data_IF_745475581137
#
_entry.id   IF_745475581137
#
_cell.length_a   1.000
_cell.length_b   1.000
_cell.length_c   1.000
_cell.angle_alpha   90.00
_cell.angle_beta   90.00
_cell.angle_gamma   90.00
#
_symmetry.space_group_name_H-M   'P 1'
#
loop_
_entity.id
_entity.type
_entity.pdbx_description
1 polymer ?
#
# COMPACT_ATOMS: atom_id res chain seq x y z
N UNK A 1 -3.03 -8.65 31.26
CA UNK A 1 -2.44 -9.64 30.03
C UNK A 1 -1.67 -10.41 30.64
N UNK A 2 -0.95 -11.32 30.36
CA UNK A 2 -0.17 -12.27 30.93
C UNK A 2 0.97 -12.37 29.97
N UNK A 3 1.99 -12.37 30.48
CA UNK A 3 3.73 -12.77 29.22
C UNK A 3 3.35 -13.73 29.19
N UNK A 4 2.91 -14.98 29.86
CA UNK A 4 2.28 -16.61 29.50
C UNK A 4 1.40 -16.81 28.93
N UNK A 5 0.40 -15.89 28.70
CA UNK A 5 -0.50 -16.29 27.35
C UNK A 5 0.13 -16.03 26.35
N UNK A 6 0.99 -14.67 26.00
CA UNK A 6 1.60 -14.75 24.53
C UNK A 6 2.33 -15.34 24.42
N UNK A 7 3.22 -15.94 25.71
CA UNK A 7 4.12 -17.31 24.94
C UNK A 7 3.66 -18.38 24.41
N UNK A 8 1.98 -18.63 25.08
CA UNK A 8 1.82 -19.57 24.90
C UNK A 8 1.59 -19.83 23.12
N UNK A 9 0.67 -18.57 22.99
CA UNK A 9 0.42 -17.80 21.47
C UNK A 9 1.21 -18.07 20.88
N UNK A 10 2.54 -17.55 20.94
CA UNK A 10 3.57 -17.49 19.85
C UNK A 10 4.49 -19.03 20.14
N UNK A 11 3.95 -19.47 20.74
CA UNK A 11 4.43 -21.00 20.53
C UNK A 11 3.68 -22.05 19.61
N UNK A 12 2.42 -21.73 19.61
CA UNK A 12 1.01 -22.28 18.78
C UNK A 12 1.55 -21.63 17.72
N UNK A 13 1.99 -20.86 17.16
CA UNK A 13 2.62 -20.29 15.96
C UNK A 13 3.75 -20.83 15.33
N UNK A 14 4.56 -21.28 16.23
CA UNK A 14 5.95 -21.70 15.66
C UNK A 14 5.31 -23.35 15.55
N UNK A 15 4.52 -23.54 16.21
CA UNK A 15 4.20 -25.59 15.86
C UNK A 15 3.21 -25.07 14.65
N UNK A 16 2.42 -24.37 14.75
CA UNK A 16 1.57 -24.64 13.26
C UNK A 16 2.69 -24.49 11.87
N UNK A 17 3.47 -23.01 11.55
CA UNK A 17 4.51 -23.44 11.05
C UNK A 17 5.44 -24.16 10.61
N UNK A 18 5.78 -24.87 11.71
CA UNK A 18 6.49 -25.73 11.88
C UNK A 18 5.91 -27.68 11.60
N UNK A 19 4.92 -27.55 11.17
CA UNK A 19 3.68 -28.62 10.65
C UNK A 19 3.21 -28.08 9.16
N UNK A 20 3.83 -26.75 8.89
CA UNK A 20 3.12 -26.20 7.63
C UNK A 20 4.02 -26.55 6.19
N UNK A 21 4.01 -26.81 4.86
CA UNK A 21 4.91 -27.38 3.88
C UNK A 21 5.59 -25.54 3.94
N UNK A 22 5.81 -24.50 4.43
CA UNK A 22 6.03 -23.21 4.27
C UNK A 22 7.15 -23.22 4.95
N UNK A 23 7.34 -23.97 5.62
CA UNK A 23 8.37 -23.71 6.75
C UNK A 23 10.11 -23.24 6.26
N UNK A 24 9.92 -24.49 5.27
CA UNK A 24 11.70 -23.79 4.35
C UNK A 24 11.66 -22.37 3.70
N UNK A 25 10.12 -22.39 3.13
CA UNK A 25 10.13 -20.81 2.77
C UNK A 25 10.24 -19.80 3.34
N UNK A 26 9.47 -19.87 4.41
CA UNK A 26 9.51 -18.86 5.24
C UNK A 26 11.06 -18.75 6.07
N UNK A 27 11.71 -19.52 6.07
CA UNK A 27 13.29 -19.36 7.00
C UNK A 27 13.92 -18.97 5.81
N UNK A 28 13.89 -19.38 4.07
CA UNK A 28 14.32 -18.87 2.98
C UNK A 28 14.23 -17.71 3.12
N UNK A 29 13.10 -16.71 3.15
CA UNK A 29 12.80 -15.56 2.62
C UNK A 29 13.27 -14.50 3.82
N UNK A 30 13.15 -15.30 5.48
CA UNK A 30 14.09 -14.47 6.01
C UNK A 30 15.08 -14.38 6.36
N UNK A 31 16.15 -16.04 6.10
CA UNK A 31 17.63 -15.73 6.82
C UNK A 31 18.40 -16.21 5.57
N UNK A 32 17.35 -16.01 4.83
CA UNK A 32 18.31 -16.20 2.99
C UNK A 32 18.38 -17.73 3.01
N UNK A 33 19.33 -18.00 1.74
CA UNK A 33 19.28 -19.73 1.79
C UNK A 33 20.51 -20.61 2.08
N UNK A 34 21.16 -19.67 2.43
CA UNK A 34 22.91 -20.30 2.91
C UNK A 34 23.09 -20.73 4.74
N UNK A 35 21.68 -20.92 4.97
CA UNK A 35 21.86 -21.36 6.40
C UNK A 35 22.08 -22.71 7.10
N UNK A 36 22.62 -22.99 7.96
CA UNK A 36 22.76 -25.04 8.52
C UNK A 36 21.26 -25.34 8.24
N UNK A 37 21.38 -26.21 7.14
CA UNK A 37 19.59 -27.18 7.16
C UNK A 37 19.65 -28.28 7.70
N UNK A 38 20.37 -28.81 8.68
CA UNK A 38 20.45 -29.80 9.78
C UNK A 38 19.81 -29.00 11.22
N UNK A 39 20.31 -27.57 11.56
CA UNK A 39 19.78 -26.96 12.68
C UNK A 39 18.80 -26.51 12.65
N UNK A 40 17.97 -26.44 11.30
CA UNK A 40 16.81 -25.83 11.01
C UNK A 40 15.75 -26.90 10.65
N UNK A 41 16.25 -28.32 10.73
CA UNK A 41 15.38 -29.53 10.73
C UNK A 41 15.09 -30.10 12.12
N UNK A 42 16.18 -29.48 12.63
CA UNK A 42 16.11 -29.85 14.39
C UNK A 42 15.04 -29.17 14.94
N UNK A 43 15.63 -27.77 14.68
CA UNK A 43 14.37 -26.99 15.34
C UNK A 43 12.71 -27.15 14.96
N UNK A 44 12.70 -27.55 13.59
CA UNK A 44 11.56 -27.50 13.11
C UNK A 44 10.84 -29.10 14.14
N UNK A 45 11.48 -30.04 13.96
CA UNK A 45 11.27 -31.16 14.68
C UNK A 45 10.94 -30.89 16.18
N UNK A 46 11.30 -30.17 16.98
CA UNK A 46 10.92 -29.77 18.23
C UNK A 46 9.67 -28.96 18.38
N UNK A 47 9.62 -28.27 17.85
CA UNK A 47 8.39 -27.37 17.62
C UNK A 47 7.46 -28.24 17.47
N UNK A 48 7.42 -28.84 16.02
CA UNK A 48 6.27 -30.18 15.62
C UNK A 48 6.12 -30.93 17.25
N UNK A 49 6.63 -31.07 17.53
CA UNK A 49 6.47 -32.46 19.43
C UNK A 49 6.34 -31.33 20.03
N UNK A 50 5.92 -29.84 20.12
CA UNK A 50 5.63 -28.60 20.91
C UNK A 50 6.91 -28.85 22.27
N UNK A 51 8.33 -28.87 21.54
CA UNK A 51 9.48 -28.71 22.32
C UNK A 51 9.86 -27.31 22.10
N UNK A 52 9.65 -26.20 23.00
CA UNK A 52 10.06 -25.21 22.99
C UNK A 52 11.46 -25.07 23.81
N UNK A 53 12.01 -26.06 25.07
CA UNK A 53 12.67 -25.38 25.65
C UNK A 53 14.49 -25.29 25.13
N UNK A 54 14.72 -25.21 23.66
CA UNK A 54 15.33 -24.89 22.92
C UNK A 54 15.74 -22.98 22.66
N UNK A 55 14.39 -22.92 22.70
CA UNK A 55 14.30 -21.28 22.51
C UNK A 55 14.89 -20.61 23.92
N UNK A 56 15.03 -18.86 23.53
CA UNK A 56 15.94 -17.82 24.42
C UNK A 56 14.69 -18.13 25.31
N UNK A 57 15.37 -18.08 27.19
CA UNK A 57 14.54 -17.23 27.79
C UNK A 57 13.69 -15.97 27.68
N UNK A 58 12.58 -15.59 28.38
CA UNK A 58 12.60 -14.25 28.44
C UNK A 58 12.45 -13.60 30.07
N UNK A 59 13.36 -12.50 29.98
CA UNK A 59 13.66 -11.70 30.94
C UNK A 59 12.73 -10.16 30.93
N UNK A 60 12.49 -10.00 32.06
CA UNK A 60 11.67 -8.18 31.68
C UNK A 60 12.94 -7.25 32.40
N UNK A 61 12.94 -6.41 31.44
CA UNK A 61 14.12 -5.56 31.77
C UNK A 61 13.05 -3.79 31.86
N UNK A 62 13.43 -2.81 32.44
CA UNK A 62 12.88 -1.72 32.23
C UNK A 62 13.38 -1.06 31.02
N UNK A 63 11.65 -0.43 30.48
CA UNK A 63 12.37 0.59 29.26
C UNK A 63 13.14 1.72 29.63
N UNK A 64 13.91 2.01 31.03
CA UNK A 64 14.90 2.85 31.12
C UNK A 64 16.09 2.27 30.19
N UNK A 65 16.05 0.69 30.29
CA UNK A 65 17.35 0.01 29.86
C UNK A 65 17.65 -0.14 28.39
N UNK A 66 16.18 -0.45 28.03
CA UNK A 66 16.07 -0.97 26.25
C UNK A 66 15.70 0.39 25.88
N UNK A 67 15.76 1.37 26.09
CA UNK A 67 15.55 2.52 25.46
C UNK A 67 13.86 3.01 24.91
N UNK A 68 14.07 2.26 23.26
CA UNK A 68 12.78 2.53 21.96
C UNK A 68 12.29 1.36 22.05
N UNK A 69 12.92 0.43 22.42
CA UNK A 69 12.82 -1.42 21.91
C UNK A 69 11.60 -1.44 22.95
N UNK A 70 10.82 -2.17 22.41
CA UNK A 70 9.66 -2.99 23.09
C UNK A 70 10.04 -4.47 23.29
N UNK A 71 11.32 -4.96 22.33
CA UNK A 71 11.76 -6.34 22.70
C UNK A 71 13.28 -6.37 22.36
N UNK A 72 14.01 -7.31 22.76
CA UNK A 72 15.27 -7.54 22.13
C UNK A 72 15.90 -8.82 22.37
N UNK A 73 16.57 -9.15 21.87
CA UNK A 73 17.44 -10.39 22.05
C UNK A 73 19.09 -10.32 21.75
N UNK A 74 19.50 -11.24 22.44
CA UNK A 74 21.32 -10.99 23.02
C UNK A 74 21.98 -12.14 22.78
N UNK A 75 22.73 -12.45 21.96
CA UNK A 75 23.55 -13.18 21.26
C UNK A 75 24.16 -13.69 22.45
N UNK A 76 24.70 -12.95 23.29
CA UNK A 76 25.66 -13.38 24.40
C UNK A 76 25.42 -13.62 25.60
N UNK A 77 24.24 -13.04 25.73
CA UNK A 77 23.35 -13.94 26.86
C UNK A 77 21.90 -15.17 27.07
N UNK A 78 21.94 -15.10 25.52
CA UNK A 78 21.18 -15.86 25.27
C UNK A 78 19.59 -15.60 25.77
N UNK A 79 19.41 -14.66 25.45
CA UNK A 79 18.49 -14.18 26.20
C UNK A 79 17.36 -13.59 25.07
N UNK A 80 16.00 -13.53 25.47
CA UNK A 80 15.11 -12.20 25.17
C UNK A 80 14.38 -11.23 26.16
N UNK A 81 15.45 -10.00 25.92
CA UNK A 81 14.71 -8.88 26.91
C UNK A 81 13.60 -8.36 26.32
N UNK A 82 12.60 -8.23 27.58
CA UNK A 82 11.25 -7.39 26.86
C UNK A 82 11.18 -6.23 27.97
N UNK A 83 10.33 -5.17 27.08
CA UNK A 83 10.11 -4.02 27.81
C UNK A 83 9.11 -3.57 28.93
N UNK A 84 9.57 -3.67 29.95
CA UNK A 84 8.25 -3.35 31.37
C UNK A 84 6.97 -2.52 30.44
N UNK A 85 7.26 -1.68 30.24
CA UNK A 85 6.72 -0.76 29.89
C UNK A 85 5.82 -0.84 28.75
N UNK A 86 6.05 -1.85 27.59
CA UNK A 86 5.68 -2.35 26.32
C UNK A 86 4.62 -3.18 27.09
N UNK A 87 4.89 -4.68 28.18
CA UNK A 87 4.07 -5.31 28.52
C UNK A 87 2.96 -5.09 29.18
N UNK A 88 2.95 -3.79 30.34
CA UNK A 88 1.91 -3.46 30.44
C UNK A 88 0.66 -3.01 29.66
N UNK A 89 1.28 -2.16 28.54
CA UNK A 89 0.48 -1.86 27.46
C UNK A 89 0.07 -2.22 26.19
N UNK A 90 0.78 -3.42 26.06
CA UNK A 90 0.74 -4.12 24.45
C UNK A 90 -0.18 -4.84 24.45
N UNK A 91 -1.24 -4.90 23.16
CA UNK A 91 -2.15 -5.77 23.11
C UNK A 91 -1.62 -7.66 22.84
N UNK A 92 -2.11 -8.54 22.50
CA UNK A 92 -1.80 -9.64 22.31
C UNK A 92 -1.41 -10.12 21.51
N UNK A 93 -1.57 -9.10 19.86
CA UNK A 93 -0.71 -9.37 18.73
C UNK A 93 0.23 -8.65 19.16
N UNK A 94 0.43 -7.81 19.87
CA UNK A 94 1.90 -6.85 19.34
C UNK A 94 2.56 -7.66 20.77
N UNK A 95 2.90 -8.53 21.65
CA UNK A 95 3.30 -9.13 22.40
C UNK A 95 3.82 -10.45 21.40
N UNK A 96 2.76 -11.01 21.04
CA UNK A 96 3.39 -12.60 19.84
C UNK A 96 4.46 -11.99 19.17
N UNK A 97 3.85 -10.39 17.93
CA UNK A 97 4.77 -10.03 16.67
C UNK A 97 6.08 -9.76 17.65
N UNK A 98 6.23 -9.40 18.56
CA UNK A 98 7.81 -8.74 19.00
C UNK A 98 8.43 -9.95 19.92
N UNK A 99 7.53 -11.38 20.29
CA UNK A 99 8.23 -12.31 20.58
C UNK A 99 8.54 -12.88 19.72
N UNK A 100 8.19 -13.06 18.62
CA UNK A 100 8.52 -13.90 17.53
C UNK A 100 9.50 -13.21 16.48
N UNK A 101 9.81 -11.71 16.36
CA UNK A 101 10.72 -11.43 15.97
C UNK A 101 12.29 -11.50 16.86
N UNK A 102 11.96 -11.54 17.93
CA UNK A 102 12.95 -11.83 18.77
C UNK A 102 13.16 -13.04 18.77
N UNK A 103 12.81 -14.10 18.41
CA UNK A 103 12.67 -15.69 18.55
C UNK A 103 13.65 -15.78 17.12
N UNK A 104 13.11 -14.90 16.02
CA UNK A 104 13.40 -14.73 14.78
C UNK A 104 15.09 -14.47 14.61
N UNK A 105 15.59 -13.31 15.49
CA UNK A 105 17.24 -13.09 15.57
C UNK A 105 17.59 -14.57 16.25
N UNK A 106 16.91 -14.72 17.43
CA UNK A 106 17.80 -15.99 18.21
C UNK A 106 17.84 -17.52 17.06
N UNK A 107 17.09 -17.54 16.40
CA UNK A 107 17.07 -18.66 15.30
C UNK A 107 18.49 -18.24 14.11
N UNK A 108 18.20 -17.01 13.22
CA UNK A 108 18.95 -16.64 12.32
C UNK A 108 20.19 -16.91 13.13
N UNK A 109 20.75 -16.40 14.37
CA UNK A 109 22.00 -16.55 15.37
C UNK A 109 22.80 -18.11 15.44
N UNK A 110 21.69 -18.60 15.41
CA UNK A 110 21.71 -20.01 15.60
C UNK A 110 22.22 -21.02 14.41
N UNK A 111 21.43 -20.57 13.12
CA UNK A 111 21.58 -21.73 12.04
C UNK A 111 22.53 -20.52 10.82
N UNK A 112 22.81 -19.60 11.05
CA UNK A 112 23.42 -18.94 9.80
C UNK A 112 24.90 -18.40 10.71
N UNK A 113 26.25 -18.46 10.23
CA UNK A 113 27.42 -17.82 10.46
C UNK A 113 27.89 -16.53 10.67
N UNK A 114 26.82 -15.97 10.01
CA UNK A 114 27.02 -14.19 9.22
C UNK A 114 25.39 -13.76 9.91
N UNK A 115 25.56 -13.11 10.72
CA UNK A 115 23.78 -12.69 10.54
C UNK A 115 23.01 -11.76 9.36
N UNK A 116 21.91 -12.32 9.45
CA UNK A 116 21.41 -11.69 7.95
C UNK A 116 21.17 -10.65 8.07
N UNK A 117 21.07 -9.77 6.65
CA UNK A 117 21.15 -8.39 6.26
C UNK A 117 19.56 -7.95 6.52
N UNK A 118 19.54 -6.64 7.64
CA UNK A 118 18.41 -6.04 7.70
C UNK A 118 17.72 -6.72 8.89
N UNK A 119 16.37 -6.89 8.92
CA UNK A 119 15.98 -7.02 10.02
C UNK A 119 14.64 -8.31 9.79
N UNK A 120 15.88 -9.42 9.62
CA UNK A 120 15.38 -10.47 9.64
C UNK A 120 14.25 -10.97 10.67
N UNK A 121 14.53 -10.76 11.42
CA UNK A 121 13.43 -10.74 12.82
C UNK A 121 12.18 -10.44 12.79
N UNK A 122 11.68 -9.03 12.27
CA UNK A 122 10.69 -8.59 12.25
C UNK A 122 9.83 -9.10 10.77
N UNK A 123 10.74 -9.58 9.80
CA UNK A 123 10.37 -10.51 8.91
C UNK A 123 9.75 -12.08 8.97
N UNK A 124 10.65 -12.54 9.82
CA UNK A 124 10.08 -13.85 10.57
C UNK A 124 9.20 -13.31 10.60
N UNK A 125 8.77 -12.69 11.92
CA UNK A 125 7.69 -12.31 12.43
C UNK A 125 6.02 -12.47 11.80
N UNK A 126 6.61 -11.53 10.55
CA UNK A 126 5.37 -11.78 9.42
C UNK A 126 5.12 -12.39 8.97
N UNK A 127 5.87 -13.26 8.70
CA UNK A 127 5.85 -14.47 7.89
C UNK A 127 5.46 -15.49 8.74
N UNK A 128 5.46 -15.76 9.78
CA UNK A 128 4.55 -16.68 10.74
C UNK A 128 3.63 -16.09 11.38
N UNK A 129 3.25 -15.09 11.01
CA UNK A 129 1.55 -14.75 11.03
C UNK A 129 0.68 -14.29 9.77
N UNK A 130 1.34 -15.24 9.26
CA UNK A 130 0.81 -15.55 7.62
C UNK A 130 0.53 -14.02 6.86
N UNK A 131 1.57 -12.96 7.41
CA UNK A 131 1.46 -11.36 6.55
C UNK A 131 2.52 -11.38 5.66
N UNK A 132 2.14 -10.92 4.40
CA UNK A 132 2.92 -10.86 3.11
C UNK A 132 3.77 -9.50 3.22
N UNK A 133 4.66 -8.93 3.53
CA UNK A 133 5.19 -7.61 3.02
C UNK A 133 5.09 -7.03 1.64
N UNK A 134 4.61 -6.06 1.71
CA UNK A 134 5.07 -5.06 0.10
C UNK A 134 5.78 -5.23 -0.04
N UNK A 135 6.45 -5.11 -1.26
CA UNK A 135 7.72 -4.60 -1.72
C UNK A 135 8.44 -3.73 -1.00
N UNK A 136 7.56 -2.31 -1.29
CA UNK A 136 8.03 -1.08 -0.11
C UNK A 136 8.50 -1.84 0.98
N UNK A 137 7.77 -2.81 1.72
CA UNK A 137 7.95 -3.04 3.41
C UNK A 137 9.48 -4.27 3.17
N UNK A 138 8.99 -4.85 2.57
CA UNK A 138 10.39 -5.78 2.20
C UNK A 138 11.62 -5.09 2.27
N UNK A 139 11.65 -4.17 1.14
CA UNK A 139 12.95 -2.96 1.05
C UNK A 139 12.97 -2.95 2.42
N UNK A 140 12.58 -2.13 2.92
CA UNK A 140 12.74 -1.46 4.43
C UNK A 140 13.25 -2.85 5.14
N UNK A 141 12.54 -3.40 4.98
CA UNK A 141 13.28 -4.67 6.44
C UNK A 141 14.42 -5.16 5.48
N UNK A 142 14.64 -5.14 4.84
CA UNK A 142 16.26 -5.99 4.13
C UNK A 142 17.58 -4.93 4.50
N UNK A 143 17.01 -3.33 3.98
CA UNK A 143 17.95 -2.29 4.78
C UNK A 143 17.78 -1.80 5.92
N UNK A 144 16.90 -2.26 7.06
CA UNK A 144 16.94 -1.70 8.33
C UNK A 144 17.82 -2.14 9.27
N UNK A 145 18.63 -1.78 9.71
CA UNK A 145 19.76 -2.84 10.23
C UNK A 145 19.65 -2.02 12.04
N UNK A 146 18.89 -2.80 13.06
CA UNK A 146 18.40 -2.75 14.13
C UNK A 146 19.13 -2.69 15.29
N UNK A 147 20.47 -3.62 14.75
CA UNK A 147 21.32 -3.63 15.98
C UNK A 147 21.78 -2.61 16.86
N UNK A 148 22.03 -2.30 18.05
CA UNK A 148 21.85 -1.23 19.23
C UNK A 148 22.85 -1.76 20.52
N UNK A 149 23.26 -1.62 21.42
CA UNK A 149 23.85 -1.86 22.65
C UNK A 149 23.46 -0.94 23.84
N UNK A 150 23.10 -1.82 24.91
CA UNK A 150 22.40 -2.18 26.45
C UNK A 150 23.43 -1.93 27.28
N UNK A 151 22.94 -1.22 28.67
CA UNK A 151 23.94 -1.53 29.64
C UNK A 151 22.89 -2.08 30.72
N UNK A 152 23.60 -3.63 30.87
CA UNK A 152 22.98 -4.70 32.26
C UNK A 152 23.74 -4.87 32.73
N UNK A 153 23.36 -4.73 34.15
CA UNK A 153 24.37 -4.65 35.01
C UNK A 153 26.20 -3.85 35.20
N UNK A 154 26.19 -2.96 34.40
CA UNK A 154 27.39 -2.14 33.93
C UNK A 154 27.98 -2.98 32.66
N UNK A 155 27.74 -3.69 32.24
CA UNK A 155 28.04 -4.32 31.18
C UNK A 155 27.37 -3.72 29.48
N UNK A 156 28.37 -3.87 28.70
CA UNK A 156 27.79 -3.36 26.96
C UNK A 156 27.12 -5.19 27.03
N UNK A 157 25.84 -4.82 26.36
CA UNK A 157 25.49 -5.79 25.69
C UNK A 157 25.05 -5.94 24.19
N UNK A 158 25.65 -6.14 23.49
CA UNK A 158 24.78 -5.94 22.03
C UNK A 158 23.39 -6.57 22.05
N UNK A 159 22.71 -6.34 21.04
CA UNK A 159 20.71 -6.84 20.82
C UNK A 159 20.73 -5.92 19.61
N UNK A 160 19.87 -7.21 18.99
CA UNK A 160 18.91 -6.96 18.06
C UNK A 160 17.87 -6.27 18.31
N UNK A 161 16.49 -5.55 18.45
CA UNK A 161 16.19 -4.89 19.07
C UNK A 161 14.32 -4.40 17.98
N UNK A 162 13.51 -5.09 18.87
CA UNK A 162 12.26 -4.90 17.95
C UNK A 162 11.74 -3.75 18.72
N UNK A 163 12.04 -2.53 17.76
CA UNK A 163 11.39 -0.81 17.65
C UNK A 163 10.02 -0.90 16.98
N UNK A 164 9.08 -0.15 17.15
CA UNK A 164 7.56 0.17 16.44
C UNK A 164 8.58 0.96 15.45
N UNK A 165 7.73 0.93 14.41
CA UNK A 165 8.04 1.91 12.75
C UNK A 165 7.36 3.39 13.92
N UNK A 166 8.16 4.29 13.73
CA UNK A 166 7.96 5.54 14.00
C UNK A 166 7.07 6.43 13.41
N UNK A 167 6.06 6.93 13.75
CA UNK A 167 5.13 7.83 12.92
C UNK A 167 6.02 8.54 12.29
N UNK A 168 6.22 8.93 10.96
CA UNK A 168 7.17 9.77 10.27
C UNK A 168 6.25 11.50 10.53
N UNK A 169 5.19 11.31 10.06
CA UNK A 169 4.04 12.75 10.23
C UNK A 169 2.84 12.13 9.78
N UNK A 170 2.20 12.79 10.20
CA UNK A 170 0.73 13.04 9.94
C UNK A 170 0.00 14.44 9.33
N UNK A 171 -0.22 14.23 8.41
CA UNK A 171 -1.12 15.55 7.27
C UNK A 171 -2.30 15.26 7.42
N UNK A 172 -2.74 16.84 7.22
CA UNK A 172 -4.46 16.74 6.75
C UNK A 172 -4.52 18.07 6.14
N UNK A 173 -5.07 17.36 4.97
CA UNK A 173 -5.71 18.38 3.57
C UNK A 173 -7.14 18.29 3.25
N UNK A 174 -7.34 19.65 3.20
CA UNK A 174 -9.30 19.61 2.75
C UNK A 174 -9.85 21.28 3.21
N UNK A 175 -10.95 21.40 2.70
CA UNK A 175 -11.08 22.69 3.06
C UNK A 175 -12.43 22.42 4.34
N UNK A 176 -13.15 23.34 4.28
CA UNK A 176 -14.89 23.25 4.92
C UNK A 176 -15.96 22.62 5.08
N UNK A 177 -15.82 22.57 3.57
CA UNK A 177 -16.78 21.69 2.92
C UNK A 177 -16.69 20.39 2.79
N UNK A 178 -16.87 19.47 1.64
CA UNK A 178 -17.33 18.61 1.54
C UNK A 178 -15.86 18.29 0.80
N UNK A 179 -14.82 16.95 1.53
CA UNK A 179 -13.90 16.67 0.89
C UNK A 179 -13.31 14.80 1.29
N UNK A 180 -12.87 14.24 0.06
CA UNK A 180 -12.92 12.80 0.30
C UNK A 180 -11.92 12.55 -0.59
N UNK A 181 -11.21 11.30 -0.08
CA UNK A 181 -9.71 10.60 -0.64
C UNK A 181 -10.40 9.68 -1.04
N UNK A 182 -10.12 9.25 -2.61
CA UNK A 182 -10.51 8.01 -3.10
C UNK A 182 -9.26 7.21 -3.36
N UNK A 183 -8.05 7.43 -3.43
CA UNK A 183 -7.11 6.57 -4.06
C UNK A 183 -5.63 7.56 -3.51
N UNK A 184 -5.04 7.03 -2.95
CA UNK A 184 -3.82 6.70 -2.43
C UNK A 184 -2.13 6.22 -3.73
N UNK A 185 -1.01 6.67 -3.55
CA UNK A 185 0.00 6.12 -4.28
C UNK A 185 1.47 6.48 -3.35
N UNK A 186 2.14 5.91 -3.51
CA UNK A 186 3.86 6.25 -3.22
C UNK A 186 4.88 5.87 -4.26
N UNK A 187 5.37 6.58 -4.74
CA UNK A 187 6.46 7.11 -5.58
C UNK A 187 7.70 6.20 -4.75
N UNK A 188 8.70 5.58 -6.37
CA UNK A 188 10.11 4.74 -5.47
C UNK A 188 10.93 5.83 -4.81
N UNK A 189 10.41 6.98 -4.72
CA UNK A 189 11.61 8.49 -3.87
C UNK A 189 10.40 8.43 -2.68
N UNK A 190 9.66 7.96 -2.20
CA UNK A 190 8.46 7.68 -0.97
C UNK A 190 7.83 9.09 -1.09
N UNK A 191 8.10 10.28 -2.07
CA UNK A 191 7.03 11.03 -2.25
C UNK A 191 4.69 10.38 -2.26
N UNK A 192 4.36 11.01 -1.38
CA UNK A 192 2.96 10.42 -1.68
C UNK A 192 1.93 11.70 -2.39
N UNK A 193 1.30 10.90 -3.54
CA UNK A 193 0.11 11.22 -4.13
C UNK A 193 -1.23 10.40 -3.87
N UNK A 194 -2.34 11.81 -3.82
CA UNK A 194 -3.65 11.70 -2.98
C UNK A 194 -4.17 12.41 -4.32
N UNK A 195 -5.46 11.46 -4.96
CA UNK A 195 -6.82 11.90 -5.26
C UNK A 195 -7.93 11.88 -4.83
N UNK A 196 -8.52 13.15 -4.76
CA UNK A 196 -10.34 12.36 -4.48
C UNK A 196 -10.71 13.83 -4.91
N UNK A 197 -12.39 13.66 -4.25
CA UNK A 197 -12.88 14.88 -4.42
C UNK A 197 -13.34 15.77 -3.35
N UNK A 198 -13.28 17.21 -3.68
CA UNK A 198 -13.97 18.56 -2.75
C UNK A 198 -14.75 19.61 -3.62
N UNK A 199 -15.61 19.82 -2.47
CA UNK A 199 -16.25 21.38 -3.04
C UNK A 199 -15.73 22.69 -1.90
N UNK A 200 -16.26 23.55 -2.81
CA UNK A 200 -16.01 25.10 -2.43
C UNK A 200 -14.25 25.39 -2.03
N UNK A 201 -13.50 25.93 -1.06
CA UNK A 201 -12.68 25.93 -1.45
C UNK A 201 -11.74 25.47 -0.30
N UNK A 202 -10.63 24.62 -0.72
CA UNK A 202 -9.88 23.68 0.16
C UNK A 202 -8.16 24.12 -0.14
N UNK A 203 -7.55 23.92 0.96
CA UNK A 203 -6.24 24.31 1.32
C UNK A 203 -5.58 22.88 1.17
N UNK A 204 -4.45 22.65 0.33
CA UNK A 204 -3.72 21.69 -0.25
C UNK A 204 -2.41 21.77 0.13
N UNK A 205 -2.14 23.18 1.04
CA UNK A 205 -1.08 22.74 1.71
C UNK A 205 -1.12 22.37 3.46
N UNK A 206 -0.32 21.12 3.36
CA UNK A 206 -0.30 21.15 5.21
C UNK A 206 0.54 21.52 6.29
N UNK A 207 1.52 22.48 5.62
CA UNK A 207 2.47 23.27 6.55
C UNK A 207 1.68 24.82 6.44
N UNK A 208 2.79 25.63 6.78
CA UNK A 208 2.29 27.03 7.23
C UNK A 208 2.08 28.23 5.41
N UNK A 209 2.18 27.68 4.55
CA UNK A 209 1.99 27.92 3.30
C UNK A 209 0.13 28.05 2.78
N UNK A 210 0.11 28.45 1.87
CA UNK A 210 -1.12 28.14 1.63
C UNK A 210 -1.64 27.80 -0.45
N UNK A 211 -2.12 26.37 -0.45
CA UNK A 211 -1.99 26.35 -2.18
C UNK A 211 -3.70 26.43 -1.76
N UNK A 212 -4.93 26.66 -2.05
CA UNK A 212 -5.66 27.03 -2.13
C UNK A 212 -6.23 26.47 -4.05
N UNK A 213 -7.25 25.23 -3.81
CA UNK A 213 -7.93 24.90 -4.83
C UNK A 213 -9.34 25.14 -4.89
N UNK A 214 -10.43 25.49 -5.79
CA UNK A 214 -11.51 26.01 -5.99
C UNK A 214 -12.56 25.25 -7.02
N UNK A 215 -13.31 24.55 -5.99
CA UNK A 215 -14.02 24.03 -7.30
C UNK A 215 -14.74 24.55 -8.14
N UNK A 216 -15.02 24.78 -9.42
CA UNK A 216 -15.94 24.85 -10.39
C UNK A 216 -16.93 25.09 -10.44
N UNK A 217 -17.95 24.27 -9.66
CA UNK A 217 -19.07 24.12 -9.19
C UNK A 217 -19.34 22.69 -8.48
N UNK A 218 -19.80 21.83 -8.72
CA UNK A 218 -20.02 20.41 -7.63
C UNK A 218 -18.84 20.66 -7.21
N UNK A 219 -18.77 19.01 -6.99
CA UNK A 219 -17.61 18.19 -6.53
C UNK A 219 -16.46 18.28 -7.63
N UNK A 220 -15.60 18.57 -7.69
CA UNK A 220 -14.21 18.60 -8.32
C UNK A 220 -13.13 18.09 -7.86
N UNK A 221 -12.65 16.82 -9.06
CA UNK A 221 -10.77 16.35 -8.49
C UNK A 221 -9.93 17.00 -8.11
N UNK A 222 -9.04 16.33 -7.46
CA UNK A 222 -7.85 16.96 -6.47
C UNK A 222 -7.03 15.95 -6.75
N UNK A 223 -5.96 16.48 -7.35
CA UNK A 223 -4.88 15.63 -6.83
C UNK A 223 -3.83 16.24 -6.39
N UNK A 224 -3.15 15.55 -5.10
CA UNK A 224 -1.83 16.60 -4.27
C UNK A 224 -0.42 15.01 -4.10
N UNK A 225 0.66 15.89 -4.17
CA UNK A 225 1.69 15.30 -3.91
C UNK A 225 2.67 15.97 -2.76
N UNK A 226 2.55 14.87 -1.20
CA UNK A 226 3.79 15.30 -1.08
C UNK A 226 4.89 15.03 -1.10
N UNK A 227 5.85 15.36 -0.71
CA UNK A 227 7.17 14.63 0.00
C UNK A 227 7.40 13.58 0.68
N UNK A 228 8.32 13.02 0.18
CA UNK A 228 8.74 11.90 1.44
C UNK A 228 8.80 12.16 2.98
N UNK A 229 9.26 13.78 3.05
CA UNK A 229 9.32 14.20 4.16
C UNK A 229 7.68 14.69 5.11
N UNK A 230 6.71 14.50 4.29
CA UNK A 230 5.44 15.34 4.47
C UNK A 230 5.44 16.61 4.00
N UNK A 231 6.44 17.37 3.16
CA UNK A 231 6.14 18.66 2.50
C UNK A 231 5.50 18.40 1.59
N UNK A 232 4.70 20.02 1.78
CA UNK A 232 3.40 20.03 0.33
C UNK A 232 4.76 20.22 -0.60
N UNK A 233 4.35 19.41 -1.99
CA UNK A 233 4.97 19.79 -3.58
C UNK A 233 4.16 20.48 -4.20
N UNK A 234 3.36 20.00 -4.75
CA UNK A 234 2.00 20.88 -5.59
C UNK A 234 0.62 19.94 -5.18
N UNK A 235 -0.54 20.43 -5.66
CA UNK A 235 -1.93 20.47 -5.43
C UNK A 235 -2.41 21.18 -6.92
N UNK A 236 -3.30 20.02 -7.69
CA UNK A 236 -4.10 20.50 -9.03
C UNK A 236 -5.33 19.84 -8.43
N UNK A 237 -6.37 20.93 -9.38
CA UNK A 237 -7.66 20.26 -9.71
C UNK A 237 -8.27 20.65 -11.04
N UNK A 238 -8.99 19.68 -11.30
CA UNK A 238 -9.95 19.58 -12.66
C UNK A 238 -11.60 19.71 -12.06
N UNK A 239 -12.26 20.04 -13.24
CA UNK A 239 -13.88 19.90 -12.95
C UNK A 239 -14.66 20.58 -14.26
N UNK A 240 -15.85 20.66 -13.93
CA UNK A 240 -17.10 21.05 -14.31
C UNK A 240 -17.74 22.18 -13.25
N UNK A 241 -19.22 22.82 -13.87
CA UNK A 241 -19.92 22.85 -12.80
C UNK A 241 -20.81 21.90 -12.37
N UNK A 242 -21.27 20.91 -12.76
CA UNK A 242 -21.55 19.49 -12.39
C UNK A 242 -20.68 18.65 -10.74
N UNK A 243 -21.24 17.21 -11.17
CA UNK A 243 -20.20 16.68 -10.44
C UNK A 243 -19.41 15.82 -11.13
N UNK A 244 -17.76 15.92 -10.59
CA UNK A 244 -16.82 15.23 -11.27
C UNK A 244 -16.02 14.24 -9.90
N UNK A 245 -16.06 13.15 -10.20
CA UNK A 245 -15.42 12.06 -9.42
C UNK A 245 -14.16 11.23 -10.18
N UNK A 246 -13.18 11.00 -9.13
CA UNK A 246 -12.42 10.00 -9.59
C UNK A 246 -12.21 8.80 -8.89
N UNK A 247 -12.06 7.60 -9.12
CA UNK A 247 -12.06 6.13 -8.69
C UNK A 247 -10.79 5.68 -8.31
N UNK A 248 -10.14 5.97 -9.55
CA UNK A 248 -8.45 5.22 -9.74
C UNK A 248 -7.10 6.48 -9.71
N UNK A 249 -5.83 6.13 -9.15
CA UNK A 249 -4.67 6.95 -9.52
C UNK A 249 -3.97 5.61 -9.51
N UNK A 250 -3.12 6.34 -10.83
CA UNK A 250 -1.72 5.11 -10.91
C UNK A 250 -0.42 6.51 -10.89
N UNK A 251 0.94 6.41 -10.20
CA UNK A 251 2.26 7.11 -10.61
C UNK A 251 3.12 6.09 -11.50
N UNK A 252 3.40 6.28 -12.40
CA UNK A 252 4.65 5.45 -13.47
C UNK A 252 5.93 5.80 -12.93
N UNK A 253 7.26 5.02 -13.41
CA UNK A 253 8.26 5.51 -12.47
C UNK A 253 8.89 6.48 -13.09
N UNK A 254 8.57 7.43 -14.12
CA UNK A 254 8.62 9.00 -14.35
C UNK A 254 7.98 10.07 -13.57
N UNK A 255 7.19 9.62 -12.53
CA UNK A 255 6.55 10.35 -11.65
C UNK A 255 5.07 10.82 -12.53
N UNK A 256 5.18 10.56 -13.85
CA UNK A 256 3.64 10.86 -14.32
C UNK A 256 2.17 10.07 -13.86
N UNK A 257 1.37 10.90 -13.47
CA UNK A 257 -0.17 10.99 -12.99
C UNK A 257 -1.03 10.40 -13.47
N UNK A 258 -1.80 9.24 -13.36
CA UNK A 258 -3.06 8.57 -14.43
C UNK A 258 -4.32 8.64 -13.96
N UNK A 259 -5.47 9.10 -13.39
CA UNK A 259 -6.25 9.05 -12.97
C UNK A 259 -7.51 8.81 -14.04
N UNK A 260 -8.53 7.91 -13.51
CA UNK A 260 -9.38 7.32 -13.81
C UNK A 260 -10.83 7.85 -12.79
N UNK A 261 -12.07 7.97 -13.51
CA UNK A 261 -13.48 8.38 -12.76
C UNK A 261 -14.66 8.80 -14.32
N UNK A 262 -15.53 9.32 -13.18
CA UNK A 262 -16.79 9.75 -13.96
C UNK A 262 -17.03 11.32 -14.10
N UNK A 263 -17.74 11.80 -14.88
CA UNK A 263 -17.71 13.09 -14.77
C UNK A 263 -19.25 13.52 -15.48
N UNK A 264 -19.62 14.82 -15.51
CA UNK A 264 -20.86 14.82 -15.89
C UNK A 264 -20.41 16.21 -16.62
N UNK A 265 -21.50 16.42 -17.83
CA UNK A 265 -21.92 18.15 -18.37
C UNK A 265 -20.34 17.62 -19.08
N UNK A 266 -19.62 18.96 -19.36
CA UNK A 266 -18.70 19.49 -19.49
C UNK A 266 -17.63 19.88 -18.64
N UNK A 267 -16.47 19.48 -18.25
CA UNK A 267 -15.43 19.61 -17.39
C UNK A 267 -14.02 20.10 -18.15
N UNK A 268 -13.65 20.69 -17.38
CA UNK A 268 -12.06 21.16 -18.18
C UNK A 268 -11.19 20.75 -17.31
N UNK A 269 -10.70 19.19 -17.80
CA UNK A 269 -9.25 18.68 -17.63
C UNK A 269 -7.70 19.27 -17.43
N UNK A 270 -7.54 20.83 -18.01
CA UNK A 270 -6.23 21.10 -17.80
C UNK A 270 -6.24 21.89 -16.11
N UNK A 271 -5.04 21.67 -15.54
CA UNK A 271 -5.41 22.39 -13.81
C UNK A 271 -4.37 23.50 -14.02
N UNK A 272 -4.28 24.20 -15.21
CA UNK A 272 -3.35 24.92 -15.29
C UNK A 272 -4.26 26.33 -15.99
N UNK A 273 -3.85 27.16 -16.92
CA UNK A 273 -4.52 28.47 -17.39
C UNK A 273 -4.65 28.11 -18.89
N UNK A 274 -4.71 26.61 -19.10
CA UNK A 274 -5.23 26.12 -20.98
C UNK A 274 -6.71 25.74 -20.54
N UNK A 275 -7.06 25.15 -21.51
CA UNK A 275 -8.27 24.39 -21.78
C UNK A 275 -8.25 23.19 -22.40
N UNK A 276 -8.98 21.99 -21.99
CA UNK A 276 -8.83 21.11 -21.97
C UNK A 276 -10.22 20.43 -21.83
N UNK A 277 -11.58 21.00 -22.14
CA UNK A 277 -13.16 20.66 -22.01
C UNK A 277 -12.95 19.43 -22.73
N UNK A 278 -13.71 18.36 -21.74
CA UNK A 278 -14.23 16.76 -22.05
C UNK A 278 -15.46 17.11 -21.92
N UNK A 279 -16.70 16.89 -22.83
CA UNK A 279 -18.28 16.43 -22.50
C UNK A 279 -18.79 15.51 -22.43
N UNK A 280 -19.64 15.02 -21.41
CA UNK A 280 -20.23 13.88 -21.66
C UNK A 280 -21.19 13.81 -22.83
N UNK A 281 -21.40 12.38 -23.42
CA UNK A 281 -22.59 12.30 -24.81
C UNK A 281 -23.66 11.90 -23.93
N UNK A 282 -23.64 11.27 -22.17
CA UNK A 282 -24.54 11.08 -21.64
C UNK A 282 -24.98 12.00 -20.72
N UNK A 283 -25.39 11.24 -19.86
CA UNK A 283 -25.47 11.77 -18.17
C UNK A 283 -24.38 11.57 -17.29
N UNK A 284 -23.24 10.96 -17.44
CA UNK A 284 -22.00 10.82 -17.09
C UNK A 284 -21.24 10.02 -17.94
N UNK A 285 -19.68 10.60 -18.15
CA UNK A 285 -18.92 9.51 -19.30
C UNK A 285 -17.88 9.20 -18.16
N UNK A 286 -16.97 8.42 -18.64
CA UNK A 286 -15.75 7.95 -18.43
C UNK A 286 -14.63 9.14 -18.65
N UNK A 287 -13.70 8.95 -17.48
CA UNK A 287 -12.64 9.60 -18.11
C UNK A 287 -11.23 9.17 -17.65
N UNK A 288 -9.95 9.45 -18.65
CA UNK A 288 -8.66 8.94 -18.39
C UNK A 288 -7.80 10.13 -18.80
N UNK A 289 -7.34 10.89 -17.42
CA UNK A 289 -6.38 11.65 -17.58
C UNK A 289 -4.91 11.38 -17.35
N UNK A 290 -3.95 12.54 -17.53
CA UNK A 290 -2.52 11.64 -17.69
C UNK A 290 -1.65 12.99 -17.60
N UNK A 291 -1.16 13.21 -16.28
CA UNK A 291 -0.73 14.62 -15.84
C UNK A 291 1.35 13.81 -15.78
N UNK A 292 1.84 15.11 -16.16
CA UNK A 292 3.11 15.11 -16.21
C UNK A 292 3.28 15.27 -14.81
N UNK A 293 4.66 14.73 -14.25
CA UNK A 293 5.50 14.83 -13.04
C UNK A 293 5.27 16.39 -12.26
N UNK A 294 5.10 17.41 -13.29
CA UNK A 294 5.11 18.71 -12.42
C UNK A 294 3.48 19.27 -12.28
N UNK A 295 2.66 17.67 -12.49
CA UNK A 295 1.16 18.14 -12.57
C UNK A 295 0.57 18.92 -13.91
N UNK A 296 0.91 19.23 -15.02
CA UNK A 296 1.12 19.70 -16.01
C UNK A 296 0.10 18.35 -16.76
N UNK A 297 -0.68 18.93 -17.46
CA UNK A 297 -2.06 17.91 -18.35
C UNK A 297 -1.16 17.44 -19.68
N UNK A 298 -0.53 16.04 -19.74
CA UNK A 298 -0.51 16.05 -20.73
C UNK A 298 -1.22 15.23 -21.82
N UNK A 299 -2.67 14.98 -21.35
CA UNK A 299 -3.72 14.46 -22.10
C UNK A 299 -5.02 13.87 -21.06
N UNK A 300 -6.35 14.52 -21.57
CA UNK A 300 -7.53 13.77 -21.34
C UNK A 300 -8.35 13.05 -22.27
N UNK A 301 -9.13 12.12 -21.79
CA UNK A 301 -9.64 11.30 -22.75
C UNK A 301 -10.96 10.94 -22.24
N UNK A 302 -12.14 10.99 -23.18
CA UNK A 302 -13.34 10.44 -22.14
C UNK A 302 -14.27 9.58 -23.12
N UNK A 303 -15.40 8.57 -23.20
CA UNK A 303 -15.80 7.33 -24.19
C UNK A 303 -16.51 7.71 -22.73
N UNK A 304 -17.98 7.06 -23.84
CA UNK A 304 -19.30 6.69 -22.96
C UNK A 304 -20.41 6.70 -23.74
N UNK A 305 -21.82 6.63 -23.59
CA UNK A 305 -22.97 6.30 -23.91
C UNK A 305 -23.78 8.00 -24.13
N UNK A 306 -25.38 7.26 -23.96
CA UNK A 306 -26.13 8.37 -24.08
C UNK A 306 -26.60 7.88 -22.60
N UNK A 307 -26.07 7.19 -21.52
CA UNK A 307 -26.84 7.30 -20.06
C UNK A 307 -25.42 7.49 -19.42
N UNK A 308 -25.04 6.24 -17.89
CA UNK A 308 -24.70 6.10 -17.04
C UNK A 308 -23.24 5.44 -17.72
N UNK A 309 -21.91 6.08 -17.41
CA UNK A 309 -21.04 4.86 -17.61
C UNK A 309 -20.05 5.56 -16.29
N UNK A 310 -19.56 4.36 -15.88
CA UNK A 310 -18.89 4.55 -14.53
C UNK A 310 -17.01 3.96 -14.86
N UNK A 311 -16.59 4.70 -14.46
CA UNK A 311 -15.03 3.96 -14.15
C UNK A 311 -14.84 3.42 -12.44
N UNK A 312 -14.22 2.05 -12.31
CA UNK A 312 -13.57 1.49 -11.19
C UNK A 312 -11.83 1.81 -10.91
N UNK A 313 -11.34 1.37 -11.63
CA UNK A 313 -9.92 1.46 -11.61
C UNK A 313 -9.27 1.23 -12.65
N UNK A 314 -8.26 1.79 -12.75
CA UNK A 314 -7.39 1.53 -13.59
C UNK A 314 -5.68 1.33 -13.62
N UNK A 315 -4.94 0.18 -13.92
CA UNK A 315 -3.90 0.15 -13.90
C UNK A 315 -2.67 0.29 -15.21
N UNK A 316 -1.61 0.99 -14.77
CA UNK A 316 -0.43 1.06 -16.11
C UNK A 316 0.75 0.15 -16.36
N UNK A 317 0.56 -0.32 -17.66
CA UNK A 317 1.91 -0.80 -17.67
C UNK A 317 3.40 -0.47 -18.04
N UNK A 318 4.64 -1.12 -18.23
CA UNK A 318 5.50 -0.60 -18.02
C UNK A 318 6.21 0.09 -19.29
N UNK A 319 5.24 -0.14 -20.50
CA UNK A 319 5.17 0.67 -21.54
C UNK A 319 4.38 2.29 -21.81
N UNK A 320 3.73 2.39 -20.49
CA UNK A 320 2.74 3.04 -20.21
C UNK A 320 1.34 3.23 -20.66
N UNK A 321 0.98 1.98 -21.40
CA UNK A 321 -0.66 1.51 -21.79
C UNK A 321 -1.28 1.72 -20.59
N UNK A 322 -2.65 1.91 -20.64
CA UNK A 322 -3.37 2.67 -19.43
C UNK A 322 -4.67 1.07 -19.69
N UNK A 323 -4.48 0.21 -18.88
CA UNK A 323 -5.85 -0.12 -19.05
C UNK A 323 -7.29 -0.16 -17.59
N UNK A 324 -8.42 -0.18 -18.11
CA UNK A 324 -9.31 0.93 -16.99
C UNK A 324 -10.34 -0.35 -17.36
N UNK A 325 -11.43 -0.34 -15.55
CA UNK A 325 -12.33 -1.10 -15.87
C UNK A 325 -13.56 -0.54 -14.93
N UNK A 326 -14.67 -0.79 -15.35
CA UNK A 326 -15.91 -0.20 -15.06
C UNK A 326 -17.28 -1.05 -15.31
N UNK A 327 -18.16 -0.08 -15.00
CA UNK A 327 -19.43 -0.33 -16.14
C UNK A 327 -20.26 0.63 -16.74
N UNK A 328 -20.77 -0.13 -17.67
CA UNK A 328 -21.44 0.95 -18.48
C UNK A 328 -23.21 0.59 -18.79
N UNK A 329 -23.52 0.94 -19.40
CA UNK A 329 -25.18 0.95 -19.45
C UNK A 329 -25.69 1.52 -21.30
N UNK A 330 -26.37 0.67 -21.84
CA UNK A 330 -26.94 0.41 -23.46
C UNK A 330 -25.74 0.17 -24.18
N UNK A 331 -25.54 0.97 -25.30
CA UNK A 331 -24.21 1.48 -25.96
C UNK A 331 -23.40 2.66 -26.07
N UNK A 332 -22.42 2.26 -25.66
CA UNK A 332 -21.23 3.11 -25.28
C UNK A 332 -20.04 3.16 -26.58
N UNK A 333 -19.39 3.59 -27.18
CA UNK A 333 -18.19 3.83 -27.95
C UNK A 333 -17.31 4.42 -26.91
N UNK A 334 -16.14 3.41 -26.98
CA UNK A 334 -14.99 3.08 -26.27
C UNK A 334 -13.67 3.67 -27.09
N UNK A 335 -13.88 4.31 -28.22
CA UNK A 335 -12.45 5.22 -29.05
C UNK A 335 -12.74 6.74 -28.64
N UNK A 336 -11.79 7.32 -27.81
CA UNK A 336 -12.41 8.45 -27.20
C UNK A 336 -11.75 9.23 -28.37
N UNK A 337 -10.92 8.66 -29.56
CA UNK A 337 -10.89 9.14 -31.17
C UNK A 337 -11.88 9.33 -31.92
N UNK A 338 -11.05 9.62 -33.32
CA UNK A 338 -12.79 9.60 -34.67
C UNK A 338 -12.98 8.36 -34.99
N UNK A 339 -12.62 7.15 -34.35
CA UNK A 339 -12.67 5.79 -34.82
C UNK A 339 -14.10 5.68 -33.87
N UNK A 340 -14.64 4.41 -34.14
CA UNK A 340 -15.83 3.97 -33.43
C UNK A 340 -15.58 2.65 -32.85
N UNK A 341 -16.03 2.30 -31.73
CA UNK A 341 -15.57 0.85 -31.04
C UNK A 341 -17.15 0.45 -29.98
N UNK A 342 -18.05 0.51 -30.55
CA UNK A 342 -19.41 0.74 -30.09
C UNK A 342 -19.38 -0.92 -29.17
N UNK A 343 -19.27 -0.87 -27.58
CA UNK A 343 -20.17 -2.42 -26.94
C UNK A 343 -21.45 -2.04 -26.61
N UNK A 344 -22.50 -3.11 -26.52
CA UNK A 344 -23.47 -2.62 -25.78
C UNK A 344 -24.03 -3.98 -24.85
N UNK A 345 -24.37 -3.30 -23.86
CA UNK A 345 -24.72 -4.34 -22.37
C UNK A 345 -25.73 -5.22 -22.50
N UNK A 346 -26.04 -6.37 -22.34
CA UNK A 346 -26.95 -7.02 -22.31
C UNK A 346 -28.33 -7.48 -21.73
N UNK A 347 -28.87 -5.71 -21.21
CA UNK A 347 -29.62 -5.38 -20.31
C UNK A 347 -29.10 -4.09 -19.10
N UNK A 348 -28.49 -4.69 -18.15
CA UNK A 348 -28.58 -3.85 -17.21
C UNK A 348 -27.39 -3.05 -17.34
N UNK A 349 -26.66 -2.63 -16.05
CA UNK A 349 -25.20 -2.31 -16.64
C UNK A 349 -24.03 -3.46 -16.76
N UNK A 350 -23.09 -3.44 -17.61
CA UNK A 350 -22.51 -4.39 -17.83
C UNK A 350 -21.23 -3.75 -17.78
N UNK A 351 -19.85 -5.13 -17.28
CA UNK A 351 -18.75 -4.87 -16.85
C UNK A 351 -17.48 -4.59 -18.25
N UNK A 352 -16.96 -3.69 -18.06
CA UNK A 352 -15.79 -3.65 -19.36
C UNK A 352 -14.12 -3.65 -18.56
N UNK A 353 -13.22 -3.98 -19.65
CA UNK A 353 -11.96 -3.86 -19.42
C UNK A 353 -11.71 -3.03 -20.78
N UNK A 354 -11.19 -1.81 -20.94
CA UNK A 354 -10.27 -1.18 -21.83
C UNK A 354 -8.98 -1.36 -22.18
N UNK A 355 -8.10 -0.74 -23.31
CA UNK A 355 -7.36 -0.20 -22.92
C UNK A 355 -6.78 0.83 -23.95
N UNK A 356 -5.85 1.94 -23.55
CA UNK A 356 -5.30 2.89 -24.21
C UNK A 356 -3.80 2.56 -24.21
N UNK A 357 -3.21 2.88 -25.39
CA UNK A 357 -1.93 3.08 -25.53
C UNK A 357 -1.31 4.40 -24.67
N UNK A 358 -0.12 4.32 -24.73
CA UNK A 358 0.57 5.20 -24.06
C UNK A 358 0.32 6.95 -24.10
N UNK A 359 -0.01 6.95 -25.40
CA UNK A 359 -0.47 8.43 -25.75
C UNK A 359 -2.29 9.02 -25.95
N UNK A 360 -2.36 8.12 -24.99
CA UNK A 360 -3.86 7.58 -25.20
C UNK A 360 -5.31 7.64 -26.38
N UNK A 361 -4.46 7.39 -27.18
CA UNK A 361 -5.05 6.73 -28.34
C UNK A 361 -5.60 4.94 -27.83
N UNK A 362 -6.97 4.97 -28.42
CA UNK A 362 -7.72 3.64 -28.41
C UNK A 362 -6.84 2.26 -28.81
N UNK A 363 -6.83 1.22 -27.90
CA UNK A 363 -6.45 0.17 -28.23
C UNK A 363 -7.31 -1.12 -28.98
N UNK A 364 -8.66 -1.80 -27.52
CA UNK A 364 -9.43 -2.19 -27.71
C UNK A 364 -10.06 -2.20 -26.42
N UNK A 365 -11.18 -2.47 -26.83
CA UNK A 365 -12.08 -2.86 -25.42
C UNK A 365 -13.31 -4.38 -25.10
N UNK A 366 -13.44 -4.65 -24.27
CA UNK A 366 -14.22 -6.14 -23.75
C UNK A 366 -15.17 -5.52 -22.81
N UNK A 367 -16.36 -6.46 -23.44
CA UNK A 367 -17.62 -6.54 -21.95
C UNK A 367 -17.99 -7.46 -21.92
N UNK A 368 -18.53 -8.07 -20.57
CA UNK A 368 -18.90 -8.82 -19.89
C UNK A 368 -20.02 -8.48 -18.88
N UNK A 369 -21.69 -9.42 -19.26
CA UNK A 369 -22.87 -9.01 -18.49
C UNK A 369 -23.51 -9.90 -18.62
N UNK A 370 -24.63 -10.14 -18.04
CA UNK A 370 -25.91 -10.92 -18.45
C UNK A 370 -27.40 -9.78 -18.50
N UNK A 371 -28.12 -10.07 -18.70
CA UNK A 371 -30.08 -9.36 -18.65
C UNK A 371 -29.76 -8.47 -17.20
N UNK A 372 -29.39 -8.77 -16.15
CA UNK A 372 -29.29 -8.20 -14.75
C UNK A 372 -27.95 -6.75 -14.88
N UNK A 373 -27.62 -6.13 -13.60
CA UNK A 373 -26.71 -5.20 -13.42
C UNK A 373 -25.91 -6.26 -12.59
N UNK A 374 -24.60 -5.99 -13.73
CA UNK A 374 -23.52 -6.43 -12.78
C UNK A 374 -22.69 -5.31 -12.70
N UNK A 375 -21.81 -5.76 -11.63
CA UNK A 375 -20.74 -4.56 -10.53
C UNK A 375 -19.19 -5.39 -10.72
N UNK A 376 -18.24 -4.59 -11.13
CA UNK A 376 -16.86 -5.00 -10.51
C UNK A 376 -16.43 -5.12 -9.83
N UNK A 377 -15.81 -5.90 -8.72
CA UNK A 377 -15.47 -5.60 -7.62
C UNK A 377 -14.00 -5.31 -7.74
N UNK A 378 -13.47 -3.58 -7.25
CA UNK A 378 -12.27 -3.63 -7.45
C UNK A 378 -10.92 -4.20 -6.16
N UNK A 379 -10.17 -5.18 -6.49
CA UNK A 379 -9.48 -5.79 -5.72
C UNK A 379 -7.83 -4.94 -6.30
N UNK A 380 -7.43 -4.02 -5.12
CA UNK A 380 -5.81 -4.00 -5.51
C UNK A 380 -5.34 -5.56 -6.26
N UNK A 381 -4.42 -5.04 -7.27
CA UNK A 381 -3.73 -5.91 -7.84
C UNK A 381 -4.39 -7.13 -8.74
N UNK A 382 -5.51 -6.95 -9.75
CA UNK A 382 -5.21 -8.16 -10.59
C UNK A 382 -5.26 -7.70 -11.95
N UNK A 383 -4.29 -7.41 -12.12
CA UNK A 383 -3.93 -7.01 -13.98
C UNK A 383 -2.49 -8.11 -13.93
N UNK A 384 -2.80 -9.14 -13.86
CA UNK A 384 -1.45 -9.59 -14.76
C UNK A 384 -1.69 -9.84 -15.75
N UNK A 385 -1.14 -9.35 -16.16
CA UNK A 385 -0.67 -8.78 -17.64
C UNK A 385 0.77 -9.12 -18.18
N UNK A 386 0.86 -10.29 -18.61
CA UNK A 386 2.21 -11.01 -19.30
C UNK A 386 3.52 -10.40 -19.58
#
# INVERSE_FOLDING_TARGET
>A
MTLNTALSLTYDQLNAVAQSPDYWTILNTAFGANYNQTLAQTLQSQWQAGDFSALPPVEILSSSTLGKANGAYAQSTNKIYLSDSFLATASEDQLVAVLLEEIGHSIDAKINQTDSAGDEGELFSLLVRGLIPSATELNRLQTENDQATIVIDGQLVAIEQAVEPTLVWAKRLGGTDYDNVNSLEVDSSGNVYTTGIFSGTADFDPGTGVSNLTSAGGDDVFISKLNSDGSFAWAKSWGGTDYDGVSGLKVDSSGNVYTTGTFYGTADFDPGTGVSNLTSAGDSDVFISKLNSDGSLAWAKSWGGTVYDYANSLEVDSSGNVYSTGTFFGTADFDPGTGVSNLTSAGGYDVFISKLNSDGSFAWAKSWGGTGSDNVIPRTAIICVF
#
